data_IF_386589016842
#
_entry.id   IF_386589016842
#
_cell.length_a   1.000
_cell.length_b   1.000
_cell.length_c   1.000
_cell.angle_alpha   90.00
_cell.angle_beta   90.00
_cell.angle_gamma   90.00
#
_symmetry.space_group_name_H-M   'P 1'
#
loop_
_entity.id
_entity.type
_entity.pdbx_description
1 polymer ?
#
# COMPACT_ATOMS: atom_id res chain seq x y z
N UNK A 1 15.29 -12.57 -3.45
CA UNK A 1 13.74 -12.92 -2.88
C UNK A 1 13.32 -11.94 -2.33
N UNK A 2 12.59 -11.11 -2.26
CA UNK A 2 12.15 -9.92 -1.33
C UNK A 2 11.53 -10.57 0.23
N UNK A 3 11.66 -9.88 1.09
CA UNK A 3 11.12 -9.97 2.49
C UNK A 3 10.14 -9.19 2.58
N UNK A 4 8.62 -9.47 2.81
CA UNK A 4 7.48 -9.05 3.21
C UNK A 4 8.02 -8.27 4.86
N UNK A 5 8.13 -8.84 5.81
CA UNK A 5 8.40 -8.23 6.98
C UNK A 5 8.97 -6.83 6.18
N UNK A 6 10.25 -6.79 5.97
CA UNK A 6 11.27 -5.41 5.86
C UNK A 6 9.77 -4.39 5.13
N UNK A 7 9.05 -4.80 3.94
CA UNK A 7 8.31 -3.73 3.33
C UNK A 7 7.07 -3.50 4.07
N UNK A 8 6.15 -4.37 5.03
CA UNK A 8 5.44 -4.06 6.00
C UNK A 8 5.79 -3.01 6.92
N UNK A 9 6.92 -3.13 7.71
CA UNK A 9 7.27 -1.86 8.43
C UNK A 9 7.79 -0.67 8.06
N UNK A 10 8.13 -0.77 6.53
CA UNK A 10 8.40 0.54 6.39
C UNK A 10 6.90 1.07 5.69
N UNK A 11 5.96 0.65 5.14
CA UNK A 11 4.12 0.95 5.19
C UNK A 11 3.70 1.19 6.43
N UNK A 12 3.59 1.02 7.37
CA UNK A 12 3.46 0.61 8.89
C UNK A 12 4.09 1.98 9.60
N UNK A 13 4.90 2.53 9.03
CA UNK A 13 5.75 3.64 10.03
C UNK A 13 5.04 5.04 9.09
N UNK A 14 4.39 4.95 8.44
CA UNK A 14 3.47 6.22 8.06
C UNK A 14 1.85 6.31 8.24
N UNK A 15 1.70 4.89 8.67
CA UNK A 15 -0.10 4.50 9.21
C UNK A 15 0.22 5.00 10.39
N UNK A 16 -1.44 6.18 11.20
CA UNK A 16 -1.53 5.81 12.20
C UNK A 16 -1.82 4.92 12.98
N UNK A 17 -2.51 5.04 14.41
CA UNK A 17 -3.34 4.16 15.11
C UNK A 17 -4.45 4.24 14.86
N UNK A 18 -5.38 4.06 15.74
CA UNK A 18 -6.97 4.15 15.68
C UNK A 18 -7.09 5.58 15.50
N UNK A 19 -8.04 5.69 14.05
CA UNK A 19 -8.84 7.18 13.79
C UNK A 19 -9.85 6.71 13.71
N UNK A 20 -11.04 7.78 13.97
CA UNK A 20 -12.24 7.72 13.80
C UNK A 20 -12.60 8.95 13.47
N UNK A 21 -12.90 9.35 11.73
CA UNK A 21 -13.32 10.47 11.80
C UNK A 21 -15.00 10.27 10.74
N UNK A 22 -15.97 11.20 11.36
CA UNK A 22 -17.01 11.01 10.87
C UNK A 22 -17.37 11.52 9.74
N UNK A 23 -16.50 12.35 9.23
CA UNK A 23 -16.16 13.14 7.98
C UNK A 23 -15.66 12.63 6.67
N UNK A 24 -14.79 11.40 7.38
CA UNK A 24 -14.20 10.32 6.03
C UNK A 24 -15.35 9.19 5.51
N UNK A 25 -15.37 9.01 4.53
CA UNK A 25 -16.31 8.08 4.05
C UNK A 25 -15.46 6.56 4.42
N UNK A 26 -14.31 6.40 4.61
CA UNK A 26 -13.96 4.71 5.31
C UNK A 26 -14.18 4.92 6.74
N UNK A 27 -14.65 5.55 7.24
CA UNK A 27 -14.95 5.62 9.14
C UNK A 27 -14.07 5.45 9.50
N UNK A 28 -14.00 4.42 10.57
CA UNK A 28 -13.46 3.79 11.42
C UNK A 28 -11.83 3.32 10.59
N UNK A 29 -10.68 3.74 11.14
CA UNK A 29 -9.68 2.94 10.70
C UNK A 29 -8.33 2.81 11.45
N UNK A 30 -8.45 1.56 11.29
CA UNK A 30 -7.02 1.32 12.21
C UNK A 30 -5.70 0.86 11.70
N UNK A 31 -4.33 1.22 11.70
CA UNK A 31 -3.01 0.95 10.59
C UNK A 31 -3.38 1.15 9.25
N UNK A 32 -3.82 1.87 8.75
CA UNK A 32 -4.72 2.03 7.29
C UNK A 32 -6.24 1.52 7.11
N UNK A 33 -6.62 0.21 7.29
CA UNK A 33 -7.15 -0.06 7.42
C UNK A 33 -8.88 0.12 7.88
N UNK A 34 -9.69 0.34 6.44
CA UNK A 34 -10.69 1.62 6.75
C UNK A 34 -12.28 0.57 6.81
N UNK A 35 -12.98 0.29 8.17
CA UNK A 35 -13.87 -0.59 8.35
C UNK A 35 -14.65 -0.50 7.28
N UNK A 36 -15.35 0.58 6.56
CA UNK A 36 -16.52 0.61 5.45
C UNK A 36 -15.75 -0.53 4.41
N UNK A 37 -14.81 -0.06 4.16
CA UNK A 37 -14.19 -0.65 3.42
C UNK A 37 -13.82 -2.74 3.56
N UNK A 38 -13.41 -2.59 4.34
CA UNK A 38 -13.11 -4.23 4.81
C UNK A 38 -13.60 -4.36 6.07
N UNK A 39 -14.89 -4.71 6.11
CA UNK A 39 -16.23 -4.59 7.53
C UNK A 39 -15.56 -5.99 8.08
N UNK A 40 -15.15 -6.90 6.97
CA UNK A 40 -15.11 -8.15 7.12
C UNK A 40 -13.91 -8.86 7.83
N UNK A 41 -12.53 -7.74 7.86
CA UNK A 41 -11.43 -7.65 8.21
C UNK A 41 -11.41 -8.57 9.85
N UNK A 42 -11.04 -9.40 10.11
CA UNK A 42 -10.83 -10.00 11.69
C UNK A 42 -10.34 -9.44 12.85
N UNK A 43 -9.75 -7.77 12.57
CA UNK A 43 -8.85 -7.34 13.95
C UNK A 43 -10.32 -6.12 14.10
N UNK A 44 -11.36 -6.61 13.48
CA UNK A 44 -12.18 -5.38 13.81
C UNK A 44 -12.96 -5.93 15.38
N UNK A 45 -12.94 -7.25 15.42
CA UNK A 45 -13.39 -7.83 16.87
C UNK A 45 -13.05 -7.07 17.91
N UNK A 46 -11.41 -7.44 17.82
CA UNK A 46 -10.39 -6.91 18.72
C UNK A 46 -10.51 -5.44 18.93
N UNK A 47 -11.19 -4.76 17.76
CA UNK A 47 -10.70 -3.53 18.43
C UNK A 47 -12.47 -3.00 18.68
N UNK A 48 -13.61 -3.52 18.91
CA UNK A 48 -14.49 -3.83 19.41
C UNK A 48 -14.54 -4.50 20.89
N UNK A 49 -13.65 -4.71 20.97
CA UNK A 49 -13.25 -5.21 22.34
C UNK A 49 -12.68 -4.32 23.09
N UNK A 50 -11.76 -3.69 22.61
CA UNK A 50 -10.95 -2.37 23.29
C UNK A 50 -11.89 -1.30 23.61
N UNK A 51 -12.95 -0.64 22.50
CA UNK A 51 -13.82 0.16 22.90
C UNK A 51 -14.64 0.17 24.37
N UNK A 52 -15.05 -1.30 24.42
CA UNK A 52 -15.88 -1.61 25.36
C UNK A 52 -14.62 -1.09 26.98
N UNK A 53 -13.50 -1.30 27.00
CA UNK A 53 -12.59 -0.74 27.96
C UNK A 53 -12.74 0.50 28.38
N UNK A 54 -12.23 0.82 29.74
CA UNK A 54 -11.37 2.41 29.54
C UNK A 54 -10.71 2.66 29.12
N UNK A 55 -10.06 3.96 28.23
CA UNK A 55 -9.47 4.87 27.88
C UNK A 55 -9.30 4.65 26.65
N UNK A 56 -9.71 3.73 25.80
CA UNK A 56 -10.33 3.73 24.16
C UNK A 56 -9.92 5.28 23.62
N UNK A 57 -9.09 5.36 22.48
CA UNK A 57 -8.35 4.60 21.89
C UNK A 57 -6.75 4.36 22.56
N UNK A 58 -6.30 4.50 23.58
CA UNK A 58 -5.04 4.86 24.29
C UNK A 58 -4.95 3.05 24.86
N UNK A 59 -6.14 2.11 24.99
CA UNK A 59 -6.03 1.19 25.46
C UNK A 59 -5.72 0.31 24.27
N UNK A 60 -5.48 0.50 22.88
CA UNK A 60 -5.38 -0.54 21.79
C UNK A 60 -3.63 -0.82 22.64
N UNK A 61 -3.66 -1.41 23.16
CA UNK A 61 -2.40 -2.55 23.62
C UNK A 61 -2.01 -3.07 22.07
N UNK A 62 -1.50 -3.08 20.94
CA UNK A 62 -0.81 -3.70 19.76
C UNK A 62 -0.17 -5.14 20.48
N UNK A 63 -1.40 -5.95 20.96
CA UNK A 63 -0.97 -7.48 21.29
C UNK A 63 -0.63 -7.83 19.66
N UNK A 64 0.04 -9.16 19.97
CA UNK A 64 0.86 -9.76 19.29
C UNK A 64 0.09 -10.62 17.99
N UNK A 65 -1.50 -10.72 18.82
CA UNK A 65 -2.65 -11.06 17.81
C UNK A 65 -3.36 -10.27 16.51
N UNK A 66 -3.21 -9.21 17.56
CA UNK A 66 -3.19 -8.26 16.31
C UNK A 66 -2.96 -7.56 15.67
N UNK A 67 -1.58 -7.41 15.55
CA UNK A 67 -0.26 -7.04 14.90
C UNK A 67 -0.67 -8.61 13.66
N UNK A 68 -0.16 -9.28 14.29
CA UNK A 68 -0.41 -10.56 12.75
C UNK A 68 -1.71 -10.61 12.14
N UNK A 69 -2.99 -9.92 12.56
CA UNK A 69 -3.97 -9.47 11.67
C UNK A 69 -4.08 -8.37 10.57
N UNK A 70 -3.45 -7.35 11.36
CA UNK A 70 -2.80 -6.42 10.24
C UNK A 70 -1.88 -7.07 8.96
N UNK A 71 -1.06 -7.69 9.57
CA UNK A 71 0.11 -8.37 8.68
C UNK A 71 -0.58 -9.38 7.61
N UNK A 72 -1.19 -9.95 7.79
CA UNK A 72 -2.15 -10.73 7.37
C UNK A 72 -2.87 -10.20 6.13
N UNK A 73 -3.80 -9.01 6.55
CA UNK A 73 -4.72 -8.29 5.66
C UNK A 73 -3.94 -7.12 4.44
N UNK A 74 -2.20 -6.78 5.13
CA UNK A 74 -1.55 -6.53 4.22
C UNK A 74 -0.98 -7.19 3.06
N UNK A 75 -0.38 -8.67 3.83
CA UNK A 75 0.06 -9.81 2.62
C UNK A 75 -0.96 -10.35 2.11
N UNK A 76 -2.48 -10.74 1.88
CA UNK A 76 -3.75 -11.03 1.53
C UNK A 76 -3.47 -10.56 0.40
N UNK A 77 -3.99 -9.17 0.92
CA UNK A 77 -4.83 -8.04 -0.14
C UNK A 77 -3.45 -7.05 -1.26
N UNK A 78 -2.41 -7.12 -1.39
CA UNK A 78 -1.18 -6.24 -1.56
C UNK A 78 -0.23 -7.04 -1.57
N UNK A 79 0.41 -8.00 -1.09
CA UNK A 79 1.86 -8.44 -1.47
C UNK A 79 1.89 -9.99 -2.35
N UNK A 80 0.79 -11.15 -1.63
CA UNK A 80 0.26 -12.06 -2.37
C UNK A 80 -0.19 -11.56 -4.21
N UNK A 81 -0.97 -10.66 -3.90
CA UNK A 81 -1.21 -10.59 -5.54
C UNK A 81 -0.19 -9.41 -6.38
N UNK A 82 0.72 -9.01 -5.79
CA UNK A 82 1.78 -8.78 -6.78
C UNK A 82 3.29 -9.85 -6.57
N UNK A 83 3.08 -10.88 -6.19
CA UNK A 83 3.84 -11.92 -5.95
C UNK A 83 5.15 -11.37 -5.35
N UNK A 84 5.41 -10.97 -4.21
CA UNK A 84 6.37 -9.99 -3.61
C UNK A 84 7.38 -11.13 -3.01
N UNK A 85 6.97 -12.01 -2.72
CA UNK A 85 7.99 -13.43 -2.45
C UNK A 85 9.00 -13.94 -3.47
N UNK A 86 8.45 -13.44 -4.75
CA UNK A 86 9.18 -13.93 -5.91
C UNK A 86 9.90 -12.93 -6.89
N UNK A 87 10.04 -11.94 -6.01
CA UNK A 87 10.73 -10.35 -6.69
C UNK A 87 12.12 -10.25 -6.43
N UNK A 88 12.81 -10.32 -6.92
CA UNK A 88 14.56 -10.67 -6.65
C UNK A 88 14.76 -9.65 -6.03
N UNK A 89 14.38 -8.26 -6.26
CA UNK A 89 15.03 -7.11 -5.73
C UNK A 89 14.04 -6.42 -4.26
N UNK A 90 14.71 -6.36 -3.10
CA UNK A 90 14.11 -5.87 -2.41
C UNK A 90 13.22 -4.49 -2.31
N UNK A 91 14.07 -3.32 -2.57
CA UNK A 91 13.76 -1.88 -2.93
C UNK A 91 12.79 -1.86 -4.19
N UNK A 92 12.78 -2.61 -5.39
CA UNK A 92 11.35 -3.07 -6.11
C UNK A 92 10.27 -3.40 -5.73
N UNK A 93 10.45 -4.42 -4.87
CA UNK A 93 9.11 -5.20 -4.41
C UNK A 93 8.44 -3.88 -2.80
N UNK A 94 9.38 -3.30 -2.58
CA UNK A 94 8.86 -2.46 -1.34
C UNK A 94 8.24 -1.32 -2.29
N UNK A 95 8.62 -0.77 -3.10
CA UNK A 95 8.15 0.47 -4.31
C UNK A 95 6.75 -0.21 -4.60
N UNK A 96 6.50 -1.29 -5.16
CA UNK A 96 5.57 -1.80 -5.39
C UNK A 96 4.77 -2.26 -4.86
N UNK A 97 4.59 -2.52 -3.28
CA UNK A 97 4.03 -3.22 -2.56
C UNK A 97 3.24 -1.53 -1.98
N UNK A 98 4.14 -0.79 -1.65
CA UNK A 98 3.87 0.69 -1.16
C UNK A 98 2.66 1.08 -2.20
N UNK A 99 3.12 1.23 -3.29
CA UNK A 99 2.15 1.64 -4.33
C UNK A 99 0.93 1.18 -4.49
N UNK A 100 0.94 -0.04 -4.36
CA UNK A 100 -0.36 -0.82 -4.21
C UNK A 100 -0.99 -0.74 -3.39
N UNK A 101 -0.60 -0.41 -2.29
CA UNK A 101 -1.67 0.18 -0.90
C UNK A 101 -1.70 1.54 -1.06
N UNK A 102 -1.13 2.29 -1.55
CA UNK A 102 -1.78 3.46 -1.66
C UNK A 102 -2.81 3.67 -2.90
N UNK A 103 -2.86 3.08 -4.02
CA UNK A 103 -3.69 3.10 -5.64
C UNK A 103 -4.51 1.68 -6.06
N UNK A 104 -4.20 1.09 -5.05
CA UNK A 104 -4.61 -0.32 -5.52
C UNK A 104 -3.99 -0.83 -6.41
N UNK A 105 -4.15 -2.54 -5.81
CA UNK A 105 -2.98 -3.63 -6.86
C UNK A 105 -3.15 -2.85 -8.14
N UNK A 106 -4.12 -2.85 -8.91
CA UNK A 106 -4.61 -3.20 -10.27
C UNK A 106 -4.08 -2.33 -10.82
N UNK A 107 -4.17 -0.86 -10.28
CA UNK A 107 -3.25 0.39 -10.29
C UNK A 107 -1.78 0.42 -10.74
N UNK A 108 -1.56 0.20 -9.28
CA UNK A 108 0.06 -0.23 -9.11
C UNK A 108 1.02 -1.47 -10.08
N UNK A 109 0.02 -2.47 -10.42
CA UNK A 109 0.87 -3.23 -11.34
C UNK A 109 1.06 -2.54 -12.67
N UNK A 110 -0.38 -2.17 -13.17
CA UNK A 110 -0.28 -1.79 -14.58
C UNK A 110 0.68 -0.61 -15.00
N UNK A 111 0.68 0.39 -13.55
CA UNK A 111 2.31 1.60 -14.21
C UNK A 111 3.43 0.44 -14.42
N UNK A 112 3.53 -0.53 -13.32
CA UNK A 112 4.67 -1.40 -12.74
C UNK A 112 5.01 -2.01 -14.83
N UNK A 113 3.95 -2.56 -15.32
CA UNK A 113 3.95 -3.09 -16.38
C UNK A 113 4.15 -2.27 -17.27
N UNK A 114 3.73 -0.95 -17.63
CA UNK A 114 3.98 -0.09 -18.52
C UNK A 114 5.28 0.50 -18.40
N UNK A 115 6.73 0.47 -17.28
CA UNK A 115 7.60 0.52 -17.60
C UNK A 115 8.59 -0.77 -17.61
N UNK A 116 7.41 -1.52 -17.61
CA UNK A 116 8.46 -3.22 -18.17
C UNK A 116 8.52 -3.27 -20.07
N UNK A 117 7.78 -2.22 -20.16
CA UNK A 117 7.07 -2.67 -21.61
C UNK A 117 6.25 -4.02 -22.23
N UNK A 118 5.36 -4.52 -20.92
CA UNK A 118 4.63 -5.52 -21.43
C UNK A 118 2.99 -5.54 -21.21
N UNK A 119 2.21 -6.14 -21.63
CA UNK A 119 0.82 -5.87 -21.32
C UNK A 119 0.25 -4.93 -20.17
N UNK A 120 -0.77 -4.38 -20.22
CA UNK A 120 -0.74 -3.22 -18.81
C UNK A 120 -2.24 -4.02 -18.39
N UNK A 121 -2.06 -5.63 -18.09
CA UNK A 121 -3.69 -5.98 -17.51
C UNK A 121 -3.96 -5.89 -15.96
N UNK A 122 -2.73 -5.47 -15.05
CA UNK A 122 -2.61 -5.04 -13.77
C UNK A 122 -2.50 -6.52 -13.01
N UNK A 123 -2.46 -7.37 -13.64
CA UNK A 123 -1.89 -8.67 -12.65
C UNK A 123 -0.58 -8.99 -13.07
N UNK A 124 0.39 -9.65 -11.86
CA UNK A 124 1.33 -9.74 -12.54
C UNK A 124 1.18 -11.32 -11.94
N UNK A 125 1.25 -11.68 -13.95
CA UNK A 125 1.55 -13.09 -14.32
C UNK A 125 2.86 -13.31 -14.24
N UNK A 126 3.24 -14.58 -15.11
CA UNK A 126 4.90 -15.07 -15.03
C UNK A 126 5.73 -14.10 -16.22
N UNK A 127 5.40 -13.20 -16.97
CA UNK A 127 5.83 -12.63 -18.09
C UNK A 127 5.91 -11.24 -17.29
N UNK A 128 5.34 -10.69 -16.62
CA UNK A 128 5.49 -9.53 -15.74
C UNK A 128 6.80 -9.86 -14.78
N UNK A 129 6.57 -11.27 -13.65
CA UNK A 129 7.68 -11.51 -12.59
C UNK A 129 8.89 -11.60 -13.51
N UNK A 130 9.04 -12.08 -14.71
CA UNK A 130 9.93 -12.51 -15.62
C UNK A 130 10.78 -10.93 -15.80
N UNK A 131 10.15 -10.34 -16.24
CA UNK A 131 10.34 -8.89 -16.51
C UNK A 131 10.87 -8.21 -15.49
N UNK A 132 10.44 -8.03 -14.18
CA UNK A 132 10.85 -7.58 -12.69
C UNK A 132 11.81 -7.97 -12.71
N UNK A 133 12.07 -9.22 -12.54
CA UNK A 133 13.36 -9.86 -12.20
C UNK A 133 14.70 -9.91 -12.98
N UNK A 134 14.17 -9.41 -14.69
CA UNK A 134 15.62 -9.35 -15.70
C UNK A 134 15.71 -7.38 -15.74
N UNK A 135 15.24 -6.83 -15.52
CA UNK A 135 15.30 -5.30 -15.30
C UNK A 135 16.55 -4.95 -14.39
N UNK A 136 17.23 -3.73 -14.53
CA UNK A 136 18.23 -3.35 -13.56
C UNK A 136 17.08 -2.63 -12.73
N UNK A 137 17.50 -2.81 -11.14
CA UNK A 137 16.72 -2.19 -10.12
C UNK A 137 16.34 -0.63 -9.78
N UNK A 138 17.56 0.06 -10.00
CA UNK A 138 17.63 1.28 -10.25
C UNK A 138 16.88 2.42 -11.17
N UNK A 139 16.79 1.53 -13.04
CA UNK A 139 16.29 1.68 -14.06
C UNK A 139 14.72 1.93 -13.38
N UNK A 140 14.80 0.56 -13.01
CA UNK A 140 12.98 0.05 -12.59
C UNK A 140 12.72 1.25 -11.78
N UNK A 141 13.73 1.79 -11.05
CA UNK A 141 12.82 2.62 -9.65
C UNK A 141 12.63 3.92 -10.13
N UNK A 142 13.49 4.51 -10.78
CA UNK A 142 13.33 5.86 -11.44
C UNK A 142 12.20 5.26 -12.13
N UNK A 143 12.41 4.85 -13.24
CA UNK A 143 11.07 5.04 -14.08
C UNK A 143 9.57 4.97 -13.73
N UNK A 144 9.69 3.91 -12.69
CA UNK A 144 8.18 3.75 -11.82
C UNK A 144 7.90 4.95 -11.16
N UNK A 145 8.90 5.41 -10.29
CA UNK A 145 8.57 6.35 -9.77
C UNK A 145 8.12 8.01 -11.01
N UNK A 146 9.25 7.81 -11.97
CA UNK A 146 7.84 8.95 -13.23
C UNK A 146 6.76 8.88 -13.32
N UNK A 147 6.33 7.50 -13.47
CA UNK A 147 4.97 6.79 -13.87
C UNK A 147 3.73 7.23 -12.61
N UNK A 148 4.62 6.65 -11.55
CA UNK A 148 3.63 7.43 -10.01
C UNK A 148 3.31 8.70 -10.53
N UNK A 149 4.30 9.70 -10.94
CA UNK A 149 4.18 11.29 -10.61
C UNK A 149 3.21 11.32 -12.04
N UNK A 150 3.16 10.75 -13.40
CA UNK A 150 2.15 10.88 -14.17
C UNK A 150 0.95 10.79 -13.39
N UNK A 151 0.53 9.62 -12.94
CA UNK A 151 -0.65 9.22 -12.24
C UNK A 151 -0.77 10.33 -11.59
N UNK A 152 -0.42 11.05 -10.93
CA UNK A 152 -0.82 11.93 -10.00
C UNK A 152 -1.13 13.43 -10.78
N UNK A 153 -0.06 13.53 -11.74
CA UNK A 153 -0.32 14.49 -12.59
C UNK A 153 -2.25 14.27 -13.22
N UNK A 154 -2.48 13.24 -13.60
CA UNK A 154 -3.38 12.86 -14.15
C UNK A 154 -4.62 13.23 -13.40
N UNK A 155 -4.88 12.72 -12.21
CA UNK A 155 -5.54 12.76 -10.97
C UNK A 155 -5.44 14.42 -10.99
N UNK A 156 -4.97 15.23 -10.30
CA UNK A 156 -5.19 16.21 -10.35
C UNK A 156 -5.82 17.07 -11.81
N UNK A 157 -5.26 16.83 -13.00
CA UNK A 157 -5.90 17.09 -14.18
C UNK A 157 -7.68 17.01 -14.33
N UNK A 158 -8.01 15.58 -13.70
CA UNK A 158 -9.21 15.19 -13.67
C UNK A 158 -10.06 15.78 -12.85
N UNK A 159 -9.30 16.23 -11.57
CA UNK A 159 -10.25 16.91 -10.38
C UNK A 159 -9.08 17.54 -9.84
N UNK A 160 -9.53 18.96 -10.61
CA UNK A 160 -8.42 20.01 -9.66
C UNK A 160 -8.26 19.90 -8.39
N UNK A 161 -9.22 19.80 -7.24
CA UNK A 161 -9.02 19.77 -5.88
C UNK A 161 -8.35 19.09 -4.90
N UNK A 162 -7.99 17.98 -6.20
CA UNK A 162 -6.58 17.08 -5.43
C UNK A 162 -5.44 17.94 -5.81
N UNK A 163 -5.27 18.97 -6.00
CA UNK A 163 -3.76 19.99 -6.25
C UNK A 163 -3.19 20.29 -4.84
N UNK A 164 -4.45 20.01 -3.67
CA UNK A 164 -3.55 20.18 -2.41
C UNK A 164 -2.80 18.80 -1.66
N UNK A 165 -3.15 18.25 -2.28
CA UNK A 165 -2.28 16.91 -2.16
C UNK A 165 -1.59 16.37 -2.92
N UNK A 166 -0.80 17.09 -4.63
CA UNK A 166 -0.41 16.83 -5.15
C UNK A 166 1.24 16.46 -4.48
N UNK A 167 1.82 18.10 -3.51
CA UNK A 167 2.53 17.49 -3.24
C UNK A 167 3.05 16.50 -2.46
N UNK A 168 2.29 16.16 -1.57
CA UNK A 168 2.48 15.02 -0.51
C UNK A 168 2.39 13.54 -1.05
N UNK A 169 2.00 14.04 -2.13
CA UNK A 169 2.13 12.28 -3.09
C UNK A 169 3.35 12.18 -4.05
N UNK A 170 4.06 13.80 -4.64
CA UNK A 170 5.43 13.55 -5.17
C UNK A 170 6.17 12.97 -3.77
N UNK A 171 5.99 13.58 -3.02
CA UNK A 171 7.19 13.65 -1.91
C UNK A 171 7.46 12.31 -1.32
N UNK A 172 5.75 11.39 -1.25
CA UNK A 172 6.37 9.69 -1.04
C UNK A 172 6.53 9.20 -2.09
N UNK A 173 6.15 9.28 -3.38
CA UNK A 173 6.47 8.80 -4.75
C UNK A 173 8.34 8.74 -4.53
N UNK A 174 8.62 9.69 -4.44
CA UNK A 174 10.25 9.55 -4.44
C UNK A 174 11.13 9.15 -2.92
N UNK A 175 10.42 8.44 -1.70
CA UNK A 175 11.02 8.20 -1.31
C UNK A 175 11.07 9.05 0.19
N UNK A 176 9.89 9.92 0.50
CA UNK A 176 10.28 10.91 1.67
C UNK A 176 11.89 11.64 1.46
N UNK A 177 11.98 12.52 0.46
CA UNK A 177 13.48 13.08 0.42
C UNK A 177 12.86 14.33 1.18
#
# INVERSE_FOLDING_TARGET
MANFKLAIEKVLRHEGGYVHDLVDLGGETYKGIARNIHSHWAGWVDIDNFKRLPGFPGNIVSGKELELKVEDFYRHNFWDPIRGDQIGNQQMAESLFDFCVNAGVRTGVAIAQGVLEVATDGVVGPVTLGRLNAIDGDLFLAAFTLGKIARYIHLVKKRPANSRFFYGWVRRAMGDI
#
